data_IF_406358173348
#
_entry.id   IF_406358173348
#
_cell.length_a   1.000
_cell.length_b   1.000
_cell.length_c   1.000
_cell.angle_alpha   90.00
_cell.angle_beta   90.00
_cell.angle_gamma   90.00
#
_symmetry.space_group_name_H-M   'P 1'
#
loop_
_entity.id
_entity.type
_entity.pdbx_description
1 polymer ?
#
# COMPACT_ATOMS: atom_id res chain seq x y z
N UNK A 1 -22.04 -5.39 -2.43
CA UNK A 1 -20.42 -6.17 -2.40
C UNK A 1 -19.36 -5.35 -1.70
N UNK A 2 -18.72 -6.31 -0.82
CA UNK A 2 -17.94 -6.13 -0.10
C UNK A 2 -16.59 -5.73 -0.51
N UNK A 3 -15.97 -4.51 0.21
CA UNK A 3 -14.91 -4.19 0.18
C UNK A 3 -13.56 -5.69 -0.29
N UNK A 4 -12.91 -5.65 -0.58
CA UNK A 4 -11.81 -6.68 -1.56
C UNK A 4 -10.53 -5.92 -1.05
N UNK A 5 -9.96 -6.09 -0.08
CA UNK A 5 -8.49 -5.30 0.66
C UNK A 5 -7.29 -6.11 0.20
N UNK A 6 -6.64 -5.31 -0.73
CA UNK A 6 -4.98 -5.96 -1.23
C UNK A 6 -4.14 -5.42 -0.16
N UNK A 7 -3.82 -6.04 0.87
CA UNK A 7 -2.00 -5.89 1.03
C UNK A 7 -1.15 -5.62 0.63
N UNK A 8 0.03 -4.35 0.56
CA UNK A 8 0.80 -4.52 -0.30
C UNK A 8 1.95 -3.64 0.69
N UNK A 9 3.45 -4.21 0.17
CA UNK A 9 4.39 -3.92 1.18
C UNK A 9 5.49 -4.27 -0.04
N UNK A 10 6.85 -3.95 0.92
CA UNK A 10 7.83 -3.89 0.67
C UNK A 10 9.19 -5.10 1.43
N UNK A 11 10.02 -5.96 0.78
CA UNK A 11 10.87 -6.01 2.23
C UNK A 11 12.10 -5.11 1.92
N UNK A 12 12.08 -4.32 2.89
CA UNK A 12 13.19 -2.68 2.81
C UNK A 12 13.69 -2.56 4.27
N UNK A 13 14.74 -2.55 4.63
CA UNK A 13 15.62 -2.61 5.93
C UNK A 13 15.17 -1.15 6.24
N UNK A 14 14.72 -1.48 8.02
CA UNK A 14 14.25 0.17 8.85
C UNK A 14 14.74 -0.45 9.78
N UNK A 15 16.49 0.03 9.42
CA UNK A 15 17.66 -0.19 11.16
C UNK A 15 17.55 -1.64 11.47
N UNK A 16 18.67 -1.94 12.66
CA UNK A 16 18.74 -3.46 13.27
C UNK A 16 17.79 -3.72 13.76
N UNK A 17 16.55 -2.61 14.58
CA UNK A 17 15.88 -3.00 15.55
C UNK A 17 14.26 -2.91 15.04
N UNK A 18 13.85 -2.86 14.15
CA UNK A 18 12.87 -2.91 13.10
C UNK A 18 13.06 -4.35 12.19
N UNK A 19 12.00 -5.47 12.34
CA UNK A 19 11.77 -6.57 10.82
C UNK A 19 11.82 -5.76 9.56
N UNK A 20 12.69 -6.50 8.54
CA UNK A 20 12.17 -6.12 7.29
C UNK A 20 11.58 -6.09 6.66
N UNK A 21 10.43 -7.17 7.31
CA UNK A 21 9.10 -6.77 6.52
C UNK A 21 7.90 -5.56 7.39
N UNK A 22 8.47 -5.27 7.94
CA UNK A 22 7.77 -3.92 8.44
C UNK A 22 6.76 -2.98 7.73
N UNK A 23 6.41 -2.66 6.29
CA UNK A 23 5.77 -2.18 5.76
C UNK A 23 4.48 -3.02 5.63
N UNK A 24 4.90 -4.11 5.50
CA UNK A 24 3.87 -5.32 4.99
C UNK A 24 2.86 -5.85 6.55
N UNK A 25 4.20 -5.61 7.61
CA UNK A 25 3.14 -6.01 8.98
C UNK A 25 2.65 -4.85 9.58
N UNK A 26 2.58 -3.33 9.04
CA UNK A 26 2.03 -2.62 9.49
C UNK A 26 0.43 -2.26 8.70
N UNK A 27 0.66 -2.72 7.38
CA UNK A 27 -0.88 -2.71 6.70
C UNK A 27 -1.28 -3.61 7.10
N UNK A 28 -0.78 -5.12 7.26
CA UNK A 28 -1.62 -6.16 7.45
C UNK A 28 -2.35 -6.43 8.96
N UNK A 29 -1.51 -5.44 10.09
CA UNK A 29 -2.16 -5.81 11.51
C UNK A 29 -3.19 -4.43 11.67
N UNK A 30 -3.29 -2.99 10.79
CA UNK A 30 -4.22 -2.40 10.49
C UNK A 30 -5.44 -3.20 9.87
N UNK A 31 -5.42 -4.38 8.91
CA UNK A 31 -6.21 -4.68 8.21
C UNK A 31 -7.03 -5.39 9.19
N UNK A 32 -6.03 -6.29 10.06
CA UNK A 32 -6.45 -7.53 11.32
C UNK A 32 -7.59 -6.34 12.32
N UNK A 33 -7.46 -5.34 12.44
CA UNK A 33 -8.03 -4.53 13.28
C UNK A 33 -9.68 -4.25 12.62
N UNK A 34 -9.57 -3.50 11.19
CA UNK A 34 -10.80 -3.33 10.41
C UNK A 34 -11.36 -4.24 9.93
N UNK A 35 -11.12 -5.49 10.22
CA UNK A 35 -11.82 -6.87 10.00
C UNK A 35 -12.75 -6.91 11.26
N UNK A 36 -12.80 -6.93 12.18
CA UNK A 36 -13.48 -6.51 13.19
C UNK A 36 -14.20 -6.10 13.26
N UNK A 37 -14.48 -5.08 12.86
CA UNK A 37 -15.52 -3.86 12.20
C UNK A 37 -15.82 -3.57 11.49
N UNK A 38 -15.38 -4.06 9.98
CA UNK A 38 -16.26 -4.14 9.10
C UNK A 38 -16.39 -5.10 8.07
N UNK A 39 -17.43 -5.27 7.17
CA UNK A 39 -17.30 -6.41 6.52
C UNK A 39 -16.42 -6.47 5.15
N UNK A 40 -15.09 -7.58 5.42
CA UNK A 40 -14.56 -6.90 4.03
C UNK A 40 -14.03 -8.57 4.04
N UNK A 41 -12.92 -8.50 2.86
CA UNK A 41 -12.23 -9.82 2.18
C UNK A 41 -10.88 -9.06 2.23
N UNK A 42 -10.01 -9.33 2.97
CA UNK A 42 -8.88 -9.85 2.84
C UNK A 42 -7.67 -10.43 2.00
N UNK A 43 -7.17 -10.34 0.77
CA UNK A 43 -6.57 -11.08 0.38
C UNK A 43 -4.83 -11.40 0.68
N UNK A 44 -4.58 -12.17 -0.08
CA UNK A 44 -2.67 -12.92 0.66
C UNK A 44 -2.26 -11.58 0.46
N UNK A 45 -1.39 -10.82 1.71
CA UNK A 45 -0.31 -9.73 1.94
C UNK A 45 0.39 -9.99 0.64
N UNK A 46 0.81 -9.05 -0.44
CA UNK A 46 1.68 -9.04 -1.73
C UNK A 46 3.13 -8.35 -0.50
N UNK A 47 4.51 -9.11 -0.56
CA UNK A 47 5.34 -8.82 0.44
C UNK A 47 6.68 -7.94 -0.39
N UNK A 48 6.78 -8.43 -1.91
CA UNK A 48 7.78 -7.61 -2.54
C UNK A 48 7.19 -6.46 -3.72
N UNK A 49 8.48 -5.50 -3.60
CA UNK A 49 7.93 -4.17 -4.11
C UNK A 49 9.31 -3.56 -4.63
N UNK A 50 9.53 -2.26 -5.17
CA UNK A 50 9.97 -2.07 -5.50
C UNK A 50 10.83 -0.45 -4.01
N UNK A 51 11.85 -1.66 -3.42
CA UNK A 51 11.88 -0.26 -2.54
C UNK A 51 13.47 0.23 -2.52
N UNK A 52 14.40 -0.13 -3.54
CA UNK A 52 15.18 0.25 -3.80
C UNK A 52 16.38 0.03 -2.76
N UNK A 53 17.56 0.61 -3.24
CA UNK A 53 18.94 0.10 -2.04
C UNK A 53 19.00 1.90 -1.68
N UNK A 54 18.40 2.81 -1.62
CA UNK A 54 18.96 3.93 -1.55
C UNK A 54 19.18 4.44 0.15
N UNK A 55 18.75 3.18 1.29
CA UNK A 55 18.39 3.55 2.28
C UNK A 55 19.77 2.64 2.66
N UNK A 56 19.24 1.29 2.16
CA UNK A 56 20.86 0.14 2.57
C UNK A 56 20.83 -0.86 1.87
N UNK A 57 22.09 -0.88 0.95
CA UNK A 57 22.10 -2.25 -0.05
C UNK A 57 21.75 -3.29 0.38
N UNK A 58 21.79 -4.44 0.32
CA UNK A 58 21.05 -5.93 0.52
C UNK A 58 21.86 -6.94 1.02
N UNK A 59 23.18 -6.54 1.16
CA UNK A 59 24.65 -7.39 1.74
C UNK A 59 24.05 -7.04 3.57
N UNK A 60 23.85 -8.04 4.10
CA UNK A 60 23.65 -7.75 5.63
C UNK A 60 22.42 -7.17 5.97
N UNK A 61 21.55 -6.74 5.24
CA UNK A 61 20.65 -5.69 5.74
C UNK A 61 19.22 -6.29 5.03
N UNK A 62 18.79 -7.09 4.46
CA UNK A 62 18.05 -7.88 4.25
C UNK A 62 16.67 -7.12 3.11
N UNK A 63 17.32 -6.28 2.55
CA UNK A 63 16.73 -5.47 1.40
C UNK A 63 16.52 -6.04 0.33
N UNK A 64 14.76 -6.56 -0.64
CA UNK A 64 14.48 -7.23 -0.96
C UNK A 64 14.11 -6.07 -2.54
N UNK A 65 15.20 -5.57 -3.41
CA UNK A 65 14.29 -4.93 -4.72
C UNK A 65 13.88 -5.54 -5.68
N UNK A 66 12.58 -5.54 -6.23
CA UNK A 66 11.53 -5.93 -7.50
C UNK A 66 11.28 -4.73 -8.10
N UNK A 67 12.06 -3.85 -9.60
CA UNK A 67 11.84 -3.44 -10.05
C UNK A 67 10.46 -3.04 -10.29
N UNK A 68 9.47 -1.83 -10.40
CA UNK A 68 8.40 -2.05 -10.53
C UNK A 68 7.80 -2.20 -12.07
N UNK A 69 8.67 -2.33 -13.16
CA UNK A 69 8.32 -2.81 -14.82
C UNK A 69 8.36 -4.38 -14.43
N UNK A 70 8.40 -5.03 -13.48
CA UNK A 70 8.45 -6.93 -13.18
C UNK A 70 7.03 -6.69 -12.13
N UNK A 71 7.01 -5.77 -11.46
CA UNK A 71 5.90 -5.97 -10.39
C UNK A 71 4.16 -5.67 -11.61
N UNK A 72 4.62 -4.89 -12.53
CA UNK A 72 3.25 -3.99 -13.06
C UNK A 72 2.66 -5.08 -14.08
N UNK A 73 3.31 -6.60 -14.90
CA UNK A 73 2.40 -7.10 -15.50
C UNK A 73 1.75 -8.48 -14.38
N UNK A 74 2.41 -8.33 -13.13
CA UNK A 74 1.99 -9.65 -11.92
C UNK A 74 0.75 -8.62 -11.42
N UNK A 75 0.93 -7.53 -11.46
CA UNK A 75 -0.41 -7.08 -10.79
C UNK A 75 -1.45 -6.68 -11.34
N UNK A 76 -1.14 -6.29 -12.81
CA UNK A 76 -2.20 -6.50 -14.03
C UNK A 76 -2.92 -7.43 -14.25
N UNK A 77 -2.20 -9.18 -14.32
CA UNK A 77 -2.83 -10.38 -14.19
C UNK A 77 -3.51 -10.75 -12.89
N UNK A 78 -3.35 -10.42 -11.80
CA UNK A 78 -4.33 -10.45 -10.46
C UNK A 78 -5.54 -9.76 -10.56
N UNK A 79 -5.35 -8.06 -11.05
CA UNK A 79 -6.38 -7.43 -10.91
C UNK A 79 -7.55 -7.65 -12.03
N UNK A 80 -7.02 -8.30 -13.51
CA UNK A 80 -7.83 -8.65 -14.33
C UNK A 80 -8.17 -10.28 -14.15
N UNK A 81 -8.03 -10.81 -13.18
CA UNK A 81 -8.38 -12.32 -12.26
C UNK A 81 -9.53 -11.84 -11.46
N UNK A 82 -9.29 -10.55 -10.38
CA UNK A 82 -10.20 -9.97 -9.92
C UNK A 82 -11.78 -9.54 -10.44
N UNK A 83 -11.23 -8.92 -11.62
CA UNK A 83 -12.62 -7.84 -12.31
C UNK A 83 -13.22 -9.58 -12.76
N UNK A 84 -12.72 -10.54 -13.46
CA UNK A 84 -13.81 -11.69 -13.66
C UNK A 84 -14.32 -12.32 -12.57
N UNK A 85 -13.65 -12.24 -11.83
CA UNK A 85 -14.41 -13.22 -10.54
C UNK A 85 -15.68 -12.39 -10.37
N UNK A 86 -15.74 -11.20 -10.70
CA UNK A 86 -16.72 -9.83 -10.17
C UNK A 86 -16.79 -8.88 -9.46
N UNK A 87 -15.73 -8.72 -9.01
CA UNK A 87 -15.20 -8.02 -7.72
C UNK A 87 -14.91 -6.31 -8.59
N UNK A 88 -15.68 -5.26 -8.05
CA UNK A 88 -15.71 -3.95 -8.40
C UNK A 88 -15.34 -3.16 -7.00
N UNK A 89 -14.56 -3.35 -6.22
CA UNK A 89 -14.45 -2.46 -5.01
C UNK A 89 -13.31 -3.33 -4.28
N UNK A 90 -11.84 -2.91 -4.86
CA UNK A 90 -10.98 -3.35 -4.72
C UNK A 90 -9.94 -2.18 -4.65
N UNK A 91 -9.32 -2.24 -2.86
CA UNK A 91 -8.64 -1.58 -2.33
C UNK A 91 -7.49 -2.30 -2.18
N UNK A 92 -6.15 -1.19 -2.42
CA UNK A 92 -4.64 -1.56 -2.26
C UNK A 92 -4.47 -0.86 -1.41
N UNK A 93 -3.76 -1.19 -0.43
CA UNK A 93 -3.36 -0.42 1.02
C UNK A 93 -1.48 -0.75 1.27
N UNK A 94 -1.01 0.46 1.14
CA UNK A 94 0.41 0.30 1.14
C UNK A 94 0.95 1.67 2.53
N UNK A 95 2.19 1.08 3.13
CA UNK A 95 2.69 1.63 3.93
C UNK A 95 4.09 2.23 3.31
N UNK A 96 4.87 1.42 2.87
CA UNK A 96 6.21 2.00 1.56
C UNK A 96 5.33 3.17 0.73
N UNK A 97 5.78 4.43 1.43
CA UNK A 97 5.21 5.60 0.90
C UNK A 97 6.02 6.81 0.87
N UNK A 98 5.52 8.11 0.32
CA UNK A 98 5.93 9.40 0.43
C UNK A 98 4.64 9.94 1.08
N UNK A 99 5.55 11.44 1.71
CA UNK A 99 4.55 12.04 1.93
C UNK A 99 3.15 12.57 0.88
N UNK A 100 3.63 12.70 -0.58
CA UNK A 100 2.88 13.21 -1.23
C UNK A 100 2.66 11.90 -2.20
N UNK A 101 2.08 11.32 -1.60
CA UNK A 101 1.28 9.93 -2.14
C UNK A 101 0.80 9.98 -3.54
N UNK A 102 0.95 11.28 -3.76
CA UNK A 102 0.07 11.48 -5.30
C UNK A 102 1.30 11.61 -6.32
N UNK A 103 2.05 11.57 -6.06
CA UNK A 103 3.05 12.01 -6.85
C UNK A 103 4.21 10.18 -6.93
N UNK A 104 3.89 9.65 -5.88
CA UNK A 104 4.06 8.18 -5.70
C UNK A 104 5.58 7.39 -5.37
N UNK A 105 5.10 6.34 -5.39
CA UNK A 105 6.67 5.49 -5.43
C UNK A 105 6.44 4.44 -6.32
N UNK A 106 7.77 3.75 -7.03
CA UNK A 106 7.60 2.64 -7.73
C UNK A 106 6.98 1.89 -7.50
N UNK A 107 7.05 1.12 -6.21
CA UNK A 107 5.98 0.24 -6.24
C UNK A 107 4.22 0.76 -6.36
N UNK A 108 3.77 1.68 -5.39
CA UNK A 108 2.29 2.41 -5.65
C UNK A 108 1.88 2.40 -6.89
N UNK A 109 2.92 3.05 -8.22
CA UNK A 109 2.59 3.72 -8.85
C UNK A 109 2.89 2.30 -10.18
N UNK A 110 2.83 1.54 -9.69
CA UNK A 110 2.94 -0.10 -10.50
C UNK A 110 1.70 -0.61 -10.38
N UNK A 111 1.10 -0.41 -9.45
CA UNK A 111 0.11 -1.05 -9.07
C UNK A 111 -1.03 0.39 -9.23
N UNK A 112 -1.17 0.82 -10.04
CA UNK A 112 -1.80 1.95 -10.06
C UNK A 112 -2.09 2.13 -11.40
N UNK A 113 -0.85 1.99 -12.31
CA UNK A 113 -0.95 1.88 -13.71
C UNK A 113 -1.47 0.12 -14.17
N UNK A 114 -1.36 -1.01 -13.01
CA UNK A 114 -2.09 -1.94 -13.39
C UNK A 114 -3.45 -1.81 -13.07
N UNK A 115 -3.73 -1.33 -12.36
CA UNK A 115 -5.31 -1.00 -11.75
C UNK A 115 -6.07 -0.65 -13.09
N UNK A 116 -5.20 0.42 -13.65
CA UNK A 116 -6.46 1.24 -14.95
C UNK A 116 -5.66 0.28 -15.97
N UNK A 117 -4.88 -0.13 -16.54
CA UNK A 117 -4.49 -1.06 -17.64
C UNK A 117 -5.88 -2.20 -17.73
N UNK A 118 -5.86 -2.93 -16.56
CA UNK A 118 -6.59 -4.06 -16.13
C UNK A 118 -8.12 -3.53 -15.95
N UNK A 119 -8.54 -2.29 -15.70
CA UNK A 119 -10.06 -1.63 -15.98
C UNK A 119 -10.25 -1.31 -17.59
N UNK A 120 -9.56 -1.16 -18.10
CA UNK A 120 -9.04 -0.69 -19.86
C UNK A 120 -9.54 -1.74 -20.27
N UNK A 121 -8.45 -3.06 -20.10
CA UNK A 121 -8.59 -4.20 -21.12
C UNK A 121 -10.23 -5.04 -20.73
N UNK A 122 -10.42 -4.50 -19.30
CA UNK A 122 -11.63 -5.34 -18.86
C UNK A 122 -12.99 -4.73 -19.79
N UNK A 123 -13.29 -3.23 -19.78
CA UNK A 123 -14.06 -2.70 -20.48
C UNK A 123 -14.09 -2.33 -22.04
N UNK A 124 -13.10 -3.03 -22.89
CA UNK A 124 -12.73 -3.20 -24.00
C UNK A 124 -13.40 -4.25 -24.09
N UNK A 125 -13.53 -5.73 -23.37
CA UNK A 125 -13.73 -6.99 -23.44
C UNK A 125 -14.94 -7.04 -23.41
N UNK A 126 -15.71 -5.96 -22.57
CA UNK A 126 -17.25 -6.39 -21.69
C UNK A 126 -18.06 -5.44 -23.30
N UNK A 127 -17.34 -4.47 -23.64
CA UNK A 127 -18.36 -3.28 -24.23
C UNK A 127 -17.66 -3.35 -25.83
N UNK A 128 -16.60 -3.99 -26.65
CA UNK A 128 -15.98 -3.89 -27.40
C UNK A 128 -15.37 -2.92 -27.69
N UNK A 129 -14.73 -2.91 -29.05
CA UNK A 129 -13.60 -1.66 -29.46
C UNK A 129 -14.27 -0.58 -29.82
N UNK A 130 -13.92 0.43 -29.21
CA UNK A 130 -14.18 1.86 -29.55
C UNK A 130 -15.53 2.31 -28.72
N UNK A 131 -15.80 1.42 -27.70
CA UNK A 131 -17.28 1.93 -26.72
C UNK A 131 -17.15 3.21 -26.64
N UNK A 132 -16.13 3.80 -25.71
CA UNK A 132 -15.86 5.41 -25.27
C UNK A 132 -16.75 6.16 -26.19
N UNK A 133 -16.37 5.79 -27.75
CA UNK A 133 -17.59 6.97 -28.99
C UNK A 133 -18.66 5.85 -29.02
N UNK A 134 -19.13 5.49 -28.63
CA UNK A 134 -20.71 4.76 -28.77
C UNK A 134 -21.78 6.27 -28.31
N UNK A 135 -22.72 6.45 -29.13
CA UNK A 135 -23.65 7.25 -28.69
C UNK A 135 -24.27 6.86 -27.29
N UNK A 136 -24.46 5.48 -26.89
CA UNK A 136 -25.03 4.80 -25.55
C UNK A 136 -24.15 6.03 -24.17
N UNK A 137 -23.07 6.11 -24.36
CA UNK A 137 -21.54 6.89 -23.67
C UNK A 137 -21.64 8.25 -23.30
N UNK A 138 -22.39 8.89 -24.15
CA UNK A 138 -23.37 10.59 -24.35
C UNK A 138 -23.46 10.86 -22.57
N UNK A 139 -23.69 10.36 -21.73
CA UNK A 139 -24.38 10.46 -20.56
C UNK A 139 -22.94 10.09 -19.36
N UNK A 140 -21.51 9.49 -20.06
CA UNK A 140 -20.97 9.12 -19.17
C UNK A 140 -20.63 9.74 -17.95
N UNK A 141 -20.21 10.84 -18.61
CA UNK A 141 -19.91 12.23 -17.23
C UNK A 141 -21.08 12.73 -16.29
N UNK A 142 -21.82 12.66 -17.15
CA UNK A 142 -23.32 12.50 -15.80
C UNK A 142 -23.85 11.52 -14.68
N UNK A 143 -23.58 10.27 -15.53
CA UNK A 143 -23.67 9.46 -14.06
C UNK A 143 -22.38 8.99 -13.32
N UNK A 144 -20.93 9.86 -13.89
CA UNK A 144 -20.05 9.48 -12.68
C UNK A 144 -20.02 10.39 -11.70
N UNK A 145 -20.75 11.32 -11.36
CA UNK A 145 -21.21 11.62 -10.49
C UNK A 145 -21.86 11.14 -9.41
N UNK A 146 -22.78 9.94 -9.32
CA UNK A 146 -23.43 9.04 -8.96
C UNK A 146 -22.76 7.43 -8.53
N UNK A 147 -21.37 7.36 -8.04
CA UNK A 147 -20.46 6.71 -7.79
C UNK A 147 -20.69 5.23 -8.77
N UNK A 148 -20.92 5.49 -10.03
CA UNK A 148 -20.65 4.35 -10.90
C UNK A 148 -19.36 4.10 -11.86
N UNK A 149 -18.68 4.96 -11.39
CA UNK A 149 -17.12 5.02 -12.36
C UNK A 149 -16.71 4.20 -12.40
N UNK A 150 -16.26 3.44 -13.39
CA UNK A 150 -15.30 1.97 -13.52
C UNK A 150 -13.93 1.81 -13.00
N UNK A 151 -13.55 3.26 -12.93
CA UNK A 151 -11.94 3.67 -12.63
C UNK A 151 -12.11 3.73 -11.26
N UNK A 152 -13.34 3.73 -10.68
CA UNK A 152 -12.83 3.61 -9.31
C UNK A 152 -12.94 2.14 -8.75
N UNK A 153 -13.33 1.11 -9.86
CA UNK A 153 -13.58 0.06 -9.27
C UNK A 153 -12.14 -0.91 -8.20
N UNK A 154 -10.96 -0.50 -9.01
CA UNK A 154 -9.56 -0.25 -8.29
C UNK A 154 -8.90 0.65 -7.62
N UNK A 155 -8.78 0.70 -6.53
CA UNK A 155 -7.87 1.89 -5.86
C UNK A 155 -6.84 1.65 -5.25
N UNK A 156 -5.39 2.81 -5.23
CA UNK A 156 -4.34 2.25 -4.15
C UNK A 156 -4.05 3.34 -3.64
N UNK A 157 -3.99 2.92 -1.78
CA UNK A 157 -4.31 4.15 -1.12
C UNK A 157 -2.97 4.24 0.19
N UNK A 158 -2.51 5.14 0.52
CA UNK A 158 -1.31 5.04 1.50
C UNK A 158 -2.31 4.52 3.21
N UNK A 159 -1.40 3.73 3.87
CA UNK A 159 -2.01 3.57 4.76
C UNK A 159 -1.95 4.97 5.92
N UNK A 160 -0.70 5.25 5.96
CA UNK A 160 -0.61 6.96 6.25
C UNK A 160 -1.28 7.89 5.49
N UNK A 161 -2.67 8.62 5.66
CA UNK A 161 -3.65 9.61 4.76
C UNK A 161 -2.36 10.87 5.26
N UNK A 162 -3.38 12.30 4.58
CA UNK A 162 -2.32 13.51 4.36
C UNK A 162 -2.72 13.82 5.97
N UNK A 163 -3.90 13.61 6.79
CA UNK A 163 -4.80 14.24 8.10
C UNK A 163 -3.79 13.23 9.04
N UNK A 164 -3.52 12.11 9.02
CA UNK A 164 -2.26 11.05 10.17
C UNK A 164 -0.97 11.61 9.75
N UNK A 165 -0.64 11.89 7.97
CA UNK A 165 0.82 12.53 8.43
C UNK A 165 1.31 13.51 9.07
N UNK A 166 0.13 14.67 9.55
CA UNK A 166 0.03 15.94 9.98
C UNK A 166 0.05 15.67 11.46
N UNK A 167 -0.35 14.51 12.15
CA UNK A 167 -0.21 14.78 13.99
C UNK A 167 0.18 13.53 13.72
N UNK A 168 1.62 12.87 13.24
CA UNK A 168 2.02 11.98 13.85
C UNK A 168 3.19 11.79 12.62
N UNK A 169 4.51 11.43 13.23
CA UNK A 169 5.85 11.57 12.73
C UNK A 169 5.94 10.63 11.75
N UNK A 170 5.82 11.16 10.75
CA UNK A 170 6.30 10.32 9.51
C UNK A 170 7.75 10.36 9.29
N UNK A 171 8.77 9.61 8.64
CA UNK A 171 10.27 9.13 9.07
C UNK A 171 10.60 7.86 8.44
N UNK A 172 11.68 8.02 8.35
CA UNK A 172 11.90 6.10 7.83
C UNK A 172 12.77 5.11 8.76
N UNK A 173 12.06 4.63 9.87
CA UNK A 173 12.81 3.60 10.81
C UNK A 173 13.19 4.52 11.90
N UNK A 174 12.32 5.76 12.02
CA UNK A 174 12.84 6.66 13.05
C UNK A 174 11.73 6.59 14.21
N UNK A 175 11.39 7.28 14.68
CA UNK A 175 10.42 7.43 15.90
C UNK A 175 9.00 7.22 15.31
N UNK A 176 8.38 7.41 14.04
CA UNK A 176 7.42 7.03 13.78
C UNK A 176 7.08 6.07 13.84
N UNK A 177 7.74 5.27 12.35
CA UNK A 177 7.64 3.63 12.06
C UNK A 177 8.11 2.97 13.25
N UNK A 178 8.77 2.92 14.20
CA UNK A 178 9.20 2.57 15.49
C UNK A 178 8.03 2.53 16.49
N UNK A 179 7.45 3.59 16.58
CA UNK A 179 6.18 3.68 17.49
C UNK A 179 5.00 2.35 17.08
N UNK A 180 4.83 2.93 15.68
CA UNK A 180 4.16 2.15 14.82
C UNK A 180 4.30 0.56 15.25
N UNK A 181 4.91 0.26 14.61
CA UNK A 181 5.34 -1.19 15.21
C UNK A 181 5.55 -1.13 16.71
N UNK A 182 6.00 -0.76 17.46
CA UNK A 182 5.56 -1.08 18.94
C UNK A 182 4.17 -1.40 19.34
N UNK A 183 3.23 -0.91 18.61
CA UNK A 183 1.56 -0.45 18.86
C UNK A 183 1.42 -2.05 17.84
N UNK A 184 1.24 -2.14 17.30
CA UNK A 184 0.67 -2.97 15.98
C UNK A 184 1.60 -4.32 15.73
N UNK A 185 2.64 -4.62 15.91
CA UNK A 185 3.37 -5.93 15.96
C UNK A 185 4.45 -5.64 16.65
N UNK A 186 4.25 -5.48 18.02
CA UNK A 186 5.93 -5.25 18.96
C UNK A 186 6.49 -6.26 19.17
N UNK A 187 6.48 -7.60 18.82
CA UNK A 187 7.05 -9.32 18.75
C UNK A 187 8.38 -8.60 17.31
N UNK A 188 7.76 -8.07 16.61
CA UNK A 188 8.83 -7.05 14.79
C UNK A 188 9.72 -6.14 15.45
N UNK A 189 9.86 -5.85 16.67
CA UNK A 189 10.64 -4.46 17.10
C UNK A 189 11.55 -4.94 18.66
N UNK A 190 12.74 -5.28 18.42
CA UNK A 190 14.17 -4.98 19.05
C UNK A 190 14.82 -4.32 19.84
N UNK A 191 14.56 -3.33 20.29
CA UNK A 191 14.98 -2.08 20.67
C UNK A 191 16.46 -2.50 21.22
N UNK A 192 16.76 -3.62 21.66
CA UNK A 192 18.15 -4.19 22.33
C UNK A 192 19.13 -3.84 20.71
N UNK A 193 19.04 -4.13 19.93
CA UNK A 193 19.35 -3.97 18.59
C UNK A 193 19.48 -2.64 18.01
N UNK A 194 18.88 -1.72 18.69
CA UNK A 194 18.74 -0.04 18.07
C UNK A 194 20.29 0.60 17.79
N UNK A 195 20.55 0.79 16.58
CA UNK A 195 21.84 1.70 16.50
C UNK A 195 21.43 3.07 15.79
N UNK A 196 21.83 4.65 16.35
CA UNK A 196 22.10 5.12 15.89
C UNK A 196 22.52 5.93 14.68
N UNK A 197 23.92 4.77 14.42
CA UNK A 197 24.53 5.10 13.28
C UNK A 197 23.98 5.34 11.98
N UNK A 198 22.83 5.01 11.39
CA UNK A 198 22.37 5.86 10.29
C UNK A 198 21.42 7.06 10.82
N UNK A 199 21.25 7.86 10.39
CA UNK A 199 20.77 9.67 10.30
C UNK A 199 18.87 8.90 10.55
N UNK A 200 18.94 8.40 10.16
CA UNK A 200 17.32 8.18 9.69
C UNK A 200 16.58 7.72 10.95
N UNK A 201 17.61 6.88 11.55
CA UNK A 201 17.00 5.75 13.02
C UNK A 201 17.12 6.44 14.46
N UNK A 202 17.86 7.72 14.44
CA UNK A 202 18.69 8.49 15.44
C UNK A 202 17.24 8.81 16.30
N UNK A 203 15.90 9.20 15.81
CA UNK A 203 14.88 9.28 16.79
C UNK A 203 13.95 8.06 17.06
N UNK A 204 14.66 6.67 16.77
CA UNK A 204 13.59 5.83 17.36
C UNK A 204 13.75 5.72 18.92
N UNK A 205 14.85 5.89 19.12
CA UNK A 205 14.88 6.12 20.67
C UNK A 205 13.54 6.94 21.75
N UNK A 206 12.99 7.64 20.51
CA UNK A 206 11.80 8.36 21.23
C UNK A 206 10.46 7.39 21.42
N UNK A 207 10.73 6.60 20.66
CA UNK A 207 9.26 5.79 20.36
C UNK A 207 8.64 5.18 21.26
N UNK A 208 7.33 4.79 20.73
CA UNK A 208 6.38 4.60 22.10
C UNK A 208 5.30 3.69 21.28
N UNK A 209 4.73 2.59 22.28
CA UNK A 209 3.15 2.45 21.56
C UNK A 209 1.88 3.47 21.86
N UNK A 210 2.30 4.33 22.97
CA UNK A 210 1.32 5.33 22.64
C UNK A 210 1.27 6.42 21.98
N UNK A 211 2.56 6.99 21.11
CA UNK A 211 2.35 7.55 19.84
C UNK A 211 2.43 6.69 18.87
N UNK A 212 2.65 5.72 18.40
CA UNK A 212 1.62 4.67 17.38
C UNK A 212 0.14 4.80 17.60
N UNK A 213 -0.18 4.32 18.63
CA UNK A 213 -1.77 4.42 18.57
C UNK A 213 -2.30 5.36 18.27
N UNK A 214 -1.47 6.95 18.38
CA UNK A 214 -2.24 7.87 17.59
C UNK A 214 -2.45 7.90 15.70
N UNK A 215 -0.80 7.08 15.09
CA UNK A 215 -1.02 6.92 13.86
C UNK A 215 -2.06 5.87 13.45
N UNK A 216 -3.00 5.37 14.07
CA UNK A 216 -3.51 3.89 13.82
C UNK A 216 -5.25 4.67 14.44
N UNK A 217 -5.45 5.04 15.53
CA UNK A 217 -7.00 5.71 15.30
C UNK A 217 -7.09 6.71 14.63
#
# INVERSE_FOLDING_TARGET
NWPVILPLGVLEYHGEHLAVGMDTLAVTRVLDRLEREADIVILPPFYYGASSHAVAGPVGNGTVDVPADRLLPFAQSLFASLLKIGFRNVHGFIHHQTENFAAGMPTDLAFKLAARQAIFAFLEQERGEGWWGDEKMADYYAKQAESADPFNWIQVHPLLNAAAIKQFPFDHAGEGETSLMLELCPEGVDMGRFSAKQWFTRTAKQASAATGRRGVD
#
